data_IF_433052940681
#
_entry.id   IF_433052940681
#
_cell.length_a   1.000
_cell.length_b   1.000
_cell.length_c   1.000
_cell.angle_alpha   90.00
_cell.angle_beta   90.00
_cell.angle_gamma   90.00
#
_symmetry.space_group_name_H-M   'P 1'
#
loop_
_entity.id
_entity.type
_entity.pdbx_description
1 polymer ?
#
# COMPACT_ATOMS: atom_id res chain seq x y z
N UNK A 1 -31.83 58.71 -0.54
CA UNK A 1 -31.09 57.96 0.08
C UNK A 1 -30.28 57.11 -1.34
N UNK A 2 -28.78 57.97 -1.73
CA UNK A 2 -28.09 57.45 -2.22
C UNK A 2 -26.97 56.05 -2.08
N UNK A 3 -27.91 54.77 -2.52
CA UNK A 3 -26.45 53.76 -2.62
C UNK A 3 -24.96 53.84 -3.13
N UNK A 4 -24.15 53.73 -2.50
CA UNK A 4 -22.46 54.14 -2.74
C UNK A 4 -22.40 53.07 -3.93
N UNK A 5 -21.57 53.55 -5.15
CA UNK A 5 -20.94 52.46 -6.11
C UNK A 5 -20.04 51.48 -5.21
N UNK A 6 -20.45 50.00 -5.21
CA UNK A 6 -19.75 49.16 -4.91
C UNK A 6 -17.79 48.88 -5.59
N UNK A 7 -17.37 48.62 -5.07
CA UNK A 7 -15.81 48.87 -5.44
C UNK A 7 -15.63 47.62 -6.46
N UNK A 8 -15.28 48.36 -7.31
CA UNK A 8 -14.81 47.00 -8.92
C UNK A 8 -13.67 46.61 -8.01
N UNK A 9 -13.89 45.25 -7.33
CA UNK A 9 -12.63 44.65 -7.65
C UNK A 9 -12.14 44.38 -8.85
N UNK A 10 -10.89 44.53 -9.29
CA UNK A 10 -10.22 44.43 -10.35
C UNK A 10 -10.31 43.01 -10.41
N UNK A 11 -11.02 42.49 -11.72
CA UNK A 11 -10.80 41.19 -12.03
C UNK A 11 -9.43 41.34 -12.63
N UNK A 12 -8.18 40.62 -12.08
CA UNK A 12 -6.82 40.35 -12.17
C UNK A 12 -7.36 38.91 -13.35
N UNK A 13 -7.54 39.56 -14.31
CA UNK A 13 -7.30 38.07 -15.52
C UNK A 13 -5.73 37.90 -15.36
N UNK A 14 -5.26 37.20 -14.42
CA UNK A 14 -3.90 36.51 -14.28
C UNK A 14 -4.15 35.34 -15.45
N UNK A 15 -3.84 35.78 -16.45
CA UNK A 15 -3.54 34.60 -17.80
C UNK A 15 -3.15 33.93 -17.81
N UNK A 16 -4.05 32.48 -17.13
CA UNK A 16 -3.52 31.09 -16.46
C UNK A 16 -2.72 30.36 -17.77
N UNK A 17 -1.33 30.44 -17.48
CA UNK A 17 -0.29 29.74 -17.81
C UNK A 17 -0.84 28.47 -18.10
N UNK A 18 -1.40 28.05 -19.63
CA UNK A 18 -1.82 26.92 -19.55
C UNK A 18 -0.37 25.48 -19.81
N UNK A 19 0.49 25.94 -20.19
CA UNK A 19 1.83 25.47 -20.12
C UNK A 19 2.15 24.96 -18.77
N UNK A 20 2.55 25.80 -17.87
CA UNK A 20 2.67 25.29 -16.70
C UNK A 20 1.50 24.63 -15.82
N UNK A 21 0.13 24.80 -15.76
CA UNK A 21 -0.92 24.00 -15.31
C UNK A 21 -0.70 22.64 -15.68
N UNK A 22 0.07 21.98 -17.02
CA UNK A 22 -0.51 21.10 -18.08
C UNK A 22 1.51 20.18 -17.13
N UNK A 23 2.12 21.09 -16.91
CA UNK A 23 3.70 20.60 -16.75
C UNK A 23 3.14 20.37 -15.49
N UNK A 24 2.79 20.88 -14.60
CA UNK A 24 2.01 20.64 -12.74
C UNK A 24 1.30 19.40 -12.89
N UNK A 25 0.24 18.91 -13.63
CA UNK A 25 -0.78 18.24 -13.90
C UNK A 25 0.27 16.64 -14.17
N UNK A 26 1.57 16.69 -15.19
CA UNK A 26 1.98 15.83 -15.74
C UNK A 26 3.00 15.50 -14.21
N UNK A 27 3.71 16.04 -13.90
CA UNK A 27 4.78 16.40 -12.49
C UNK A 27 3.50 15.05 -11.23
N UNK A 28 1.93 15.79 -10.99
CA UNK A 28 1.37 14.97 -9.91
C UNK A 28 0.65 13.65 -10.11
N UNK A 29 0.61 13.34 -11.74
CA UNK A 29 0.69 11.85 -12.35
C UNK A 29 1.65 11.19 -12.52
N UNK A 30 3.29 11.28 -12.75
CA UNK A 30 4.06 11.16 -12.46
C UNK A 30 4.72 10.36 -11.04
N UNK A 31 4.51 11.65 -9.74
CA UNK A 31 4.59 11.08 -8.57
C UNK A 31 3.80 10.04 -7.63
N UNK A 32 2.36 10.11 -8.23
CA UNK A 32 1.38 9.43 -8.46
C UNK A 32 1.80 7.51 -8.39
N UNK A 33 2.49 7.54 -10.05
CA UNK A 33 3.36 6.31 -10.43
C UNK A 33 3.64 5.81 -9.47
N UNK A 34 5.27 6.68 -9.23
CA UNK A 34 6.25 6.17 -8.32
C UNK A 34 5.47 5.89 -7.43
N UNK A 35 4.43 6.53 -6.32
CA UNK A 35 4.13 5.88 -5.08
C UNK A 35 3.39 4.72 -5.13
N UNK A 36 2.83 4.31 -6.59
CA UNK A 36 1.82 3.21 -6.33
C UNK A 36 2.99 1.76 -6.52
N UNK A 37 4.15 1.96 -7.33
CA UNK A 37 5.01 1.51 -7.93
C UNK A 37 6.22 1.21 -6.46
N UNK A 38 6.11 1.91 -5.74
CA UNK A 38 6.75 1.83 -3.99
C UNK A 38 6.26 0.82 -3.37
N UNK A 39 5.06 1.66 -2.88
CA UNK A 39 4.05 0.36 -2.38
C UNK A 39 3.73 -0.46 -2.98
N UNK A 40 3.98 -1.01 -4.33
CA UNK A 40 3.76 -2.53 -4.89
C UNK A 40 4.98 -3.61 -4.46
N UNK A 41 6.34 -2.37 -4.35
CA UNK A 41 7.72 -2.96 -4.30
C UNK A 41 7.45 -3.38 -2.53
N UNK A 42 7.17 -2.37 -1.93
CA UNK A 42 7.08 -2.61 -0.18
C UNK A 42 6.64 -3.47 -0.48
N UNK A 43 5.04 -3.93 -0.99
CA UNK A 43 4.58 -5.21 -0.52
C UNK A 43 5.71 -6.57 -1.22
N UNK A 44 5.96 -6.41 -1.94
CA UNK A 44 6.59 -7.74 -2.71
C UNK A 44 8.06 -7.59 -2.04
N UNK A 45 8.75 -6.99 -1.59
CA UNK A 45 10.01 -6.89 -1.43
C UNK A 45 10.00 -7.11 0.47
N UNK A 46 9.03 -6.18 1.21
CA UNK A 46 8.83 -6.33 2.60
C UNK A 46 7.94 -7.96 2.91
N UNK A 47 7.85 -8.28 2.68
CA UNK A 47 7.37 -10.08 2.51
C UNK A 47 6.07 -9.77 3.07
N UNK A 48 5.13 -8.85 2.45
CA UNK A 48 3.74 -8.85 2.72
C UNK A 48 3.51 -8.82 1.58
N UNK A 49 3.74 -9.14 0.59
CA UNK A 49 2.78 -9.35 -0.79
C UNK A 49 2.40 -10.56 -0.58
N UNK A 50 1.42 -11.37 -1.22
CA UNK A 50 0.97 -12.14 -1.59
C UNK A 50 1.45 -13.82 -1.64
N UNK A 51 1.04 -14.70 -0.41
CA UNK A 51 1.27 -16.29 -0.69
C UNK A 51 0.98 -16.88 -1.81
N UNK A 52 1.60 -16.83 -3.07
CA UNK A 52 1.37 -17.39 -3.95
C UNK A 52 1.70 -18.48 -4.38
N UNK A 53 2.54 -19.46 -3.00
CA UNK A 53 2.69 -20.62 -2.99
C UNK A 53 3.25 -21.29 -1.46
N UNK A 54 2.29 -20.76 -0.42
CA UNK A 54 3.18 -21.90 1.17
C UNK A 54 1.94 -21.88 1.88
N UNK A 55 1.24 -22.61 2.17
CA UNK A 55 0.46 -23.65 3.37
C UNK A 55 0.95 -22.84 4.71
N UNK A 56 0.89 -21.51 4.68
CA UNK A 56 1.25 -20.68 6.31
C UNK A 56 0.53 -19.22 6.02
N UNK A 57 0.28 -18.85 7.65
CA UNK A 57 -0.09 -17.51 8.33
C UNK A 57 0.97 -16.86 8.36
N UNK A 58 0.98 -15.40 8.34
CA UNK A 58 2.33 -14.61 8.51
C UNK A 58 1.14 -13.54 9.05
N UNK A 59 1.88 -13.37 10.85
CA UNK A 59 1.73 -12.14 11.28
C UNK A 59 2.86 -10.56 11.77
N UNK A 60 3.09 -9.83 11.51
CA UNK A 60 4.04 -8.66 11.95
C UNK A 60 3.36 -7.90 12.88
N UNK A 61 4.12 -7.82 13.70
CA UNK A 61 3.54 -6.60 14.68
C UNK A 61 4.90 -6.01 15.42
N UNK A 62 4.73 -4.55 16.04
CA UNK A 62 5.57 -4.28 16.57
C UNK A 62 5.73 -3.79 17.67
N UNK A 63 6.22 -4.29 18.99
CA UNK A 63 6.68 -3.74 20.53
C UNK A 63 8.25 -3.72 21.00
N UNK A 64 8.18 -2.40 21.72
CA UNK A 64 9.40 -2.02 22.51
C UNK A 64 10.31 -1.33 21.31
N UNK A 65 9.78 -0.94 20.43
CA UNK A 65 10.29 -0.19 19.61
C UNK A 65 11.00 -1.01 18.33
N UNK A 66 10.59 -2.35 18.33
CA UNK A 66 11.04 -3.60 17.44
C UNK A 66 9.74 -4.26 16.46
N UNK A 67 10.10 -4.74 15.13
CA UNK A 67 9.58 -5.26 14.49
C UNK A 67 10.02 -6.92 14.33
N UNK A 68 8.57 -7.35 14.88
CA UNK A 68 8.21 -8.96 15.22
C UNK A 68 7.63 -9.40 13.65
N UNK A 69 7.74 -10.71 13.10
CA UNK A 69 7.69 -11.47 12.43
C UNK A 69 7.23 -12.77 12.88
N UNK A 70 6.13 -13.67 13.21
CA UNK A 70 5.42 -14.73 13.55
C UNK A 70 4.96 -15.30 12.08
N UNK A 71 5.61 -16.95 12.06
CA UNK A 71 4.95 -17.32 10.99
C UNK A 71 4.40 -18.42 11.33
N UNK A 72 3.25 -19.25 10.82
CA UNK A 72 2.92 -20.11 11.04
C UNK A 72 2.47 -20.99 9.85
N UNK A 73 3.00 -22.64 10.11
CA UNK A 73 2.65 -23.32 9.05
C UNK A 73 2.20 -24.47 9.63
N UNK A 74 1.65 -24.75 8.72
CA UNK A 74 0.67 -26.08 8.66
C UNK A 74 0.91 -27.62 7.77
N UNK A 75 1.66 -28.02 8.45
CA UNK A 75 1.68 -29.53 7.37
C UNK A 75 0.98 -30.12 7.54
N UNK A 76 0.50 -30.92 5.83
CA UNK A 76 -0.46 -32.35 6.19
C UNK A 76 0.74 -33.50 6.11
N UNK A 77 0.21 -34.02 7.89
CA UNK A 77 0.69 -35.45 7.38
C UNK A 77 0.24 -36.46 7.20
N UNK A 78 0.65 -36.79 6.06
CA UNK A 78 -0.12 -38.58 5.17
C UNK A 78 0.17 -39.79 6.28
N UNK A 79 -0.88 -39.66 7.47
CA UNK A 79 -0.23 -41.05 8.22
C UNK A 79 -0.64 -42.51 7.64
N UNK A 80 0.87 -42.97 7.11
CA UNK A 80 0.43 -43.94 6.57
C UNK A 80 -0.44 -45.17 7.23
N UNK A 81 -1.55 -46.01 6.75
CA UNK A 81 -1.98 -47.12 7.74
C UNK A 81 -1.07 -48.05 8.73
N UNK A 82 0.47 -48.29 8.14
CA UNK A 82 1.21 -49.02 9.06
C UNK A 82 1.51 -48.11 9.87
N UNK A 83 1.80 -47.52 10.27
CA UNK A 83 2.52 -46.79 11.65
C UNK A 83 1.68 -46.52 12.70
N UNK A 84 0.28 -46.51 12.77
CA UNK A 84 -0.76 -47.15 13.99
C UNK A 84 -0.75 -48.51 14.63
N UNK A 85 -0.37 -49.18 13.71
CA UNK A 85 0.02 -50.61 14.49
C UNK A 85 1.23 -51.02 15.73
N UNK A 86 2.77 -50.01 15.16
CA UNK A 86 3.36 -50.54 16.21
C UNK A 86 3.98 -49.21 17.39
N UNK A 87 2.72 -48.41 17.94
CA UNK A 87 2.75 -47.82 18.88
C UNK A 87 1.96 -48.29 19.94
N UNK A 88 1.23 -49.24 19.36
CA UNK A 88 0.10 -50.50 20.36
C UNK A 88 1.40 -51.35 20.83
N UNK A 89 2.02 -51.56 21.48
CA UNK A 89 2.68 -53.07 22.27
C UNK A 89 3.36 -52.80 23.60
#
# INVERSE_FOLDING_TARGET
MQTRKSSQVPEIDEDRDLELENIVGNLMIAQYQVDKLRSRLSERVGGYGSANNKKGSAHIFKHNDKWYKVTVRVDEMAISQRDISEDIK
#
